data_IF_905917394948
#
_entry.id   IF_905917394948
#
_cell.length_a   1.000
_cell.length_b   1.000
_cell.length_c   1.000
_cell.angle_alpha   90.00
_cell.angle_beta   90.00
_cell.angle_gamma   90.00
#
_symmetry.space_group_name_H-M   'P 1'
#
loop_
_entity.id
_entity.type
_entity.pdbx_description
1 polymer ?
#
# COMPACT_ATOMS: atom_id res chain seq x y z
N UNK A 1 28.26 56.04 19.93
CA UNK A 1 28.01 55.85 21.40
C UNK A 1 28.00 57.46 22.05
N UNK A 2 26.35 57.18 22.61
CA UNK A 2 26.35 58.26 23.04
C UNK A 2 26.47 57.57 25.30
N UNK A 3 27.49 58.27 25.92
CA UNK A 3 27.13 57.94 27.17
C UNK A 3 26.10 58.14 27.97
N UNK A 4 25.65 57.72 28.62
CA UNK A 4 24.86 57.23 29.69
C UNK A 4 25.26 58.48 30.69
N UNK A 5 25.39 59.81 30.84
CA UNK A 5 25.94 60.82 31.61
C UNK A 5 25.20 60.82 32.90
N UNK A 6 24.20 60.65 33.10
CA UNK A 6 23.39 60.52 34.43
C UNK A 6 23.72 59.69 35.86
N UNK A 7 24.89 58.01 35.07
CA UNK A 7 24.93 57.54 36.23
C UNK A 7 26.28 58.19 36.52
N UNK A 8 26.93 58.81 36.27
CA UNK A 8 27.71 59.95 37.00
C UNK A 8 27.38 60.77 38.12
N UNK A 9 25.87 60.66 38.35
CA UNK A 9 25.66 61.34 39.50
C UNK A 9 24.86 60.48 41.05
N UNK A 10 25.08 59.22 40.61
CA UNK A 10 25.04 57.79 41.61
C UNK A 10 26.88 57.31 42.26
N UNK A 11 26.36 58.41 43.54
CA UNK A 11 27.64 58.37 44.44
C UNK A 11 28.20 56.48 44.79
N UNK A 12 27.28 55.92 45.48
CA UNK A 12 27.89 54.42 45.44
C UNK A 12 28.13 53.59 44.42
N UNK A 13 28.99 52.88 44.01
CA UNK A 13 29.62 52.64 42.96
C UNK A 13 28.82 51.18 42.70
N UNK A 14 28.31 50.04 43.63
CA UNK A 14 27.56 49.03 43.39
C UNK A 14 26.57 49.36 42.82
N UNK A 15 25.80 50.01 43.40
CA UNK A 15 24.46 50.95 42.76
C UNK A 15 24.63 51.63 41.16
N UNK A 16 25.42 51.77 40.89
CA UNK A 16 25.33 52.39 39.33
C UNK A 16 26.09 51.37 38.44
N UNK A 17 26.98 50.29 38.46
CA UNK A 17 27.17 49.29 38.27
C UNK A 17 26.26 48.52 37.86
N UNK A 18 25.72 48.10 38.69
CA UNK A 18 24.08 47.38 38.92
C UNK A 18 23.73 47.75 37.81
N UNK A 19 22.63 49.34 37.74
CA UNK A 19 22.03 50.27 37.22
C UNK A 19 22.06 50.14 35.88
N UNK A 20 23.94 50.10 35.54
CA UNK A 20 24.49 50.39 34.21
C UNK A 20 24.36 48.85 33.38
N UNK A 21 24.12 48.08 34.41
CA UNK A 21 24.40 46.79 33.60
C UNK A 21 22.74 46.27 33.33
N UNK A 22 21.80 46.47 34.03
CA UNK A 22 20.57 46.21 33.49
C UNK A 22 19.89 47.29 32.09
N UNK A 23 20.18 48.51 32.07
CA UNK A 23 20.22 49.49 30.93
C UNK A 23 21.02 48.76 29.88
N UNK A 24 22.28 48.36 29.56
CA UNK A 24 23.16 47.16 28.66
C UNK A 24 22.42 46.10 28.54
N UNK A 25 21.44 45.72 29.24
CA UNK A 25 21.15 44.45 28.95
C UNK A 25 19.76 44.62 28.20
N UNK A 26 19.03 45.59 28.78
CA UNK A 26 17.68 46.11 27.91
C UNK A 26 17.82 46.35 26.79
N UNK A 27 18.84 47.24 26.39
CA UNK A 27 19.09 47.66 25.36
C UNK A 27 19.23 46.54 24.24
N UNK A 28 20.35 45.51 25.00
CA UNK A 28 20.38 44.21 23.88
C UNK A 28 19.26 43.35 23.99
N UNK A 29 18.66 43.30 24.57
CA UNK A 29 16.94 42.90 24.30
C UNK A 29 16.40 43.70 23.27
N UNK A 30 16.07 44.94 23.59
CA UNK A 30 15.77 45.74 22.18
C UNK A 30 15.81 45.05 20.65
N UNK A 31 17.37 45.33 20.95
CA UNK A 31 18.31 44.75 19.30
C UNK A 31 17.84 43.42 18.86
N UNK A 32 17.65 42.30 19.90
CA UNK A 32 17.23 41.54 19.71
C UNK A 32 15.94 40.99 18.97
N UNK A 33 15.32 41.86 19.78
CA UNK A 33 13.87 41.73 19.72
C UNK A 33 13.58 42.45 18.60
N UNK A 34 14.28 43.61 17.99
CA UNK A 34 13.88 43.56 16.14
C UNK A 34 14.79 42.76 15.30
N UNK A 35 15.47 41.92 15.56
CA UNK A 35 15.78 40.92 14.92
C UNK A 35 14.98 39.67 14.70
N UNK A 36 13.93 39.67 15.71
CA UNK A 36 12.74 38.56 15.70
C UNK A 36 11.46 39.39 15.23
N UNK A 37 11.30 39.54 13.57
CA UNK A 37 10.67 40.01 12.52
C UNK A 37 9.19 39.82 13.51
N UNK A 38 7.92 40.52 13.33
CA UNK A 38 6.61 40.76 13.93
C UNK A 38 5.98 39.63 12.71
N UNK A 39 5.09 38.47 12.91
CA UNK A 39 4.69 37.77 12.02
C UNK A 39 2.96 38.62 12.08
N UNK A 40 3.20 39.23 10.93
CA UNK A 40 2.19 40.43 10.44
C UNK A 40 0.88 39.87 9.93
N UNK A 41 1.29 38.61 9.11
CA UNK A 41 0.38 37.74 8.50
C UNK A 41 0.21 35.54 9.23
N UNK A 42 -0.18 35.32 8.91
CA UNK A 42 -0.38 34.08 8.75
C UNK A 42 0.63 33.63 8.00
N UNK A 43 1.71 32.65 8.10
CA UNK A 43 2.13 31.34 7.20
C UNK A 43 1.59 31.20 6.15
N UNK A 44 1.25 31.55 4.37
CA UNK A 44 0.43 30.80 3.35
C UNK A 44 1.33 29.89 2.64
N UNK A 45 2.49 29.57 3.21
CA UNK A 45 3.49 28.59 2.35
C UNK A 45 4.51 27.95 3.42
N UNK A 46 4.36 26.53 3.34
CA UNK A 46 4.85 25.67 3.90
C UNK A 46 6.82 26.17 4.00
N UNK A 47 7.00 25.65 5.27
CA UNK A 47 8.79 26.54 6.15
C UNK A 47 9.11 24.71 6.05
N UNK A 48 10.47 24.69 6.25
CA UNK A 48 11.21 23.70 6.92
C UNK A 48 11.58 23.76 8.35
N UNK A 49 12.32 22.56 9.02
CA UNK A 49 12.50 22.79 10.92
C UNK A 49 12.95 23.95 11.14
N UNK A 50 14.13 24.75 10.39
CA UNK A 50 14.47 25.87 10.87
C UNK A 50 13.97 27.37 10.26
N UNK A 51 12.59 27.14 10.00
CA UNK A 51 11.76 27.98 9.64
C UNK A 51 11.78 29.18 7.72
N UNK A 52 12.81 28.63 7.23
CA UNK A 52 13.55 28.98 6.01
C UNK A 52 12.22 27.93 4.79
N UNK A 53 12.18 29.52 3.84
CA UNK A 53 11.15 28.47 2.38
C UNK A 53 12.11 27.41 2.07
N UNK A 54 11.40 26.41 1.69
CA UNK A 54 11.65 25.48 0.84
C UNK A 54 11.98 25.59 -0.47
N UNK A 55 13.38 26.78 -0.72
CA UNK A 55 13.26 26.78 -1.84
C UNK A 55 14.27 26.38 -3.00
N UNK A 56 14.42 24.78 -2.20
CA UNK A 56 15.46 24.07 -3.23
C UNK A 56 15.28 22.74 -3.80
N UNK A 57 14.72 22.22 -3.42
CA UNK A 57 14.31 21.11 -4.04
C UNK A 57 14.79 20.56 -5.32
N UNK A 58 15.61 20.87 -4.99
CA UNK A 58 16.53 19.94 -6.05
C UNK A 58 16.43 18.67 -7.37
N UNK A 59 16.32 17.57 -6.06
CA UNK A 59 16.16 16.48 -6.57
C UNK A 59 15.25 15.88 -5.40
N UNK A 60 13.72 15.23 -6.25
CA UNK A 60 12.65 14.95 -5.28
C UNK A 60 12.96 13.29 -5.12
N UNK A 61 13.76 12.48 -5.91
CA UNK A 61 14.32 11.63 -5.67
C UNK A 61 15.36 11.01 -4.61
N UNK A 62 15.98 12.57 -4.40
CA UNK A 62 17.11 12.04 -3.45
C UNK A 62 16.96 11.74 -1.82
N UNK A 63 17.62 10.71 -1.33
CA UNK A 63 17.10 10.04 0.05
C UNK A 63 17.41 11.57 1.55
N UNK A 64 17.78 12.48 1.11
CA UNK A 64 18.24 13.67 2.15
C UNK A 64 17.27 14.62 2.03
N UNK A 65 16.01 14.43 0.56
CA UNK A 65 15.26 15.68 0.55
C UNK A 65 13.80 15.46 0.77
N UNK A 66 13.33 16.59 1.44
CA UNK A 66 11.74 16.52 1.86
C UNK A 66 10.77 16.25 1.21
N UNK A 67 9.87 15.25 0.81
CA UNK A 67 8.86 14.90 -0.11
C UNK A 67 8.20 16.23 -0.15
N UNK A 68 7.33 16.95 -1.12
CA UNK A 68 6.15 18.12 -1.26
C UNK A 68 5.28 16.96 -1.49
N UNK A 69 4.14 17.77 -1.14
CA UNK A 69 2.35 16.81 -1.80
C UNK A 69 2.58 16.75 -3.24
N UNK A 70 2.54 17.50 -4.06
CA UNK A 70 2.99 17.35 -5.30
C UNK A 70 3.79 16.18 -6.01
N UNK A 71 4.86 15.85 -5.61
CA UNK A 71 5.85 14.56 -5.46
C UNK A 71 5.58 13.36 -4.96
N UNK A 72 4.78 13.75 -3.44
CA UNK A 72 4.26 12.23 -3.42
C UNK A 72 2.92 11.94 -4.10
N UNK A 73 2.00 13.12 -4.57
CA UNK A 73 1.03 12.27 -5.46
C UNK A 73 1.24 11.98 -6.81
N UNK A 74 2.18 12.22 -7.12
CA UNK A 74 2.95 12.23 -9.01
C UNK A 74 3.57 10.83 -8.51
N UNK A 75 4.84 10.54 -7.64
CA UNK A 75 4.94 9.30 -7.16
C UNK A 75 4.10 7.89 -6.80
N UNK A 76 2.84 8.35 -6.16
CA UNK A 76 1.89 7.44 -6.19
C UNK A 76 0.98 7.28 -7.51
N UNK A 77 0.45 8.44 -8.24
CA UNK A 77 0.01 8.09 -9.47
C UNK A 77 0.85 7.25 -10.56
N UNK A 78 2.00 7.24 -10.44
CA UNK A 78 2.92 6.58 -11.52
C UNK A 78 2.89 4.64 -10.88
N UNK A 79 3.36 4.92 -9.48
CA UNK A 79 2.82 3.68 -8.96
C UNK A 79 1.51 2.85 -9.19
N UNK A 80 0.67 3.38 -9.24
CA UNK A 80 -1.07 3.10 -9.76
C UNK A 80 -0.70 2.77 -10.92
N UNK A 81 -0.43 3.69 -12.15
CA UNK A 81 -0.35 3.54 -13.27
C UNK A 81 1.05 2.08 -13.53
N UNK A 82 1.77 2.09 -12.83
CA UNK A 82 2.66 0.95 -13.28
C UNK A 82 2.34 -0.39 -12.47
N UNK A 83 1.57 -0.42 -11.56
CA UNK A 83 0.66 -1.49 -11.32
C UNK A 83 -0.92 -1.64 -11.73
N UNK A 84 -1.37 -1.30 -12.73
CA UNK A 84 -2.33 -0.79 -13.95
C UNK A 84 -3.36 -0.93 -12.83
N UNK A 85 -3.32 0.16 -11.60
CA UNK A 85 -4.01 0.79 -10.90
C UNK A 85 -5.49 1.84 -11.27
N UNK A 86 -4.57 2.48 -12.09
CA UNK A 86 -5.13 3.58 -12.59
C UNK A 86 -4.60 3.58 -14.79
N UNK A 87 -5.45 4.32 -15.25
CA UNK A 87 -5.17 4.38 -16.67
C UNK A 87 -4.21 5.68 -16.60
N UNK A 88 -3.27 6.82 -17.49
CA UNK A 88 -2.46 7.78 -17.56
C UNK A 88 -3.55 9.28 -17.51
N UNK A 89 -4.75 9.01 -16.84
CA UNK A 89 -5.55 9.91 -16.67
C UNK A 89 -5.93 10.07 -15.30
N UNK A 90 -5.77 8.81 -14.57
CA UNK A 90 -6.38 8.71 -13.09
C UNK A 90 -7.56 7.74 -12.94
N UNK A 91 -7.87 7.13 -13.83
CA UNK A 91 -9.37 6.80 -13.89
C UNK A 91 -9.23 5.60 -13.12
N UNK A 92 -9.96 4.52 -12.06
CA UNK A 92 -9.36 3.09 -12.59
C UNK A 92 -10.30 2.55 -13.09
N UNK A 93 -8.67 1.51 -13.62
CA UNK A 93 -8.83 0.92 -15.00
C UNK A 93 -9.88 -0.51 -14.73
N UNK A 94 -11.03 -0.54 -15.23
CA UNK A 94 -11.56 -1.75 -15.27
C UNK A 94 -10.47 -2.94 -15.23
N UNK A 95 -10.56 -4.65 -14.64
CA UNK A 95 -9.65 -5.24 -14.74
C UNK A 95 -9.63 -5.72 -16.33
N UNK A 96 -8.67 -5.08 -16.98
CA UNK A 96 -8.44 -6.10 -17.94
C UNK A 96 -7.87 -7.67 -17.78
N UNK A 97 -9.04 -8.47 -18.00
CA UNK A 97 -7.99 -9.82 -18.57
C UNK A 97 -7.12 -9.82 -19.36
N UNK A 98 -5.59 -9.76 -18.32
CA UNK A 98 -4.24 -8.99 -19.06
C UNK A 98 -3.89 -10.58 -19.59
N UNK A 99 -4.35 -11.43 -19.06
CA UNK A 99 -3.55 -12.94 -18.69
C UNK A 99 -4.24 -13.81 -20.33
N UNK A 100 -5.43 -13.02 -20.80
CA UNK A 100 -6.05 -12.99 -22.20
C UNK A 100 -6.57 -14.74 -22.07
N UNK A 101 -7.06 -14.93 -21.19
CA UNK A 101 -7.90 -15.76 -20.41
C UNK A 101 -7.08 -17.12 -20.66
N UNK A 102 -6.07 -17.23 -20.74
CA UNK A 102 -5.46 -17.99 -20.12
C UNK A 102 -5.56 -18.63 -18.67
N UNK A 103 -5.60 -18.20 -17.67
CA UNK A 103 -6.16 -19.24 -16.37
C UNK A 103 -7.31 -19.76 -16.53
N UNK A 104 -8.41 -18.96 -17.12
CA UNK A 104 -9.66 -19.55 -18.00
C UNK A 104 -9.62 -20.53 -18.22
N UNK A 105 -8.13 -20.83 -19.68
CA UNK A 105 -7.95 -22.04 -20.33
C UNK A 105 -7.77 -23.14 -19.59
N UNK A 106 -6.60 -22.73 -18.66
CA UNK A 106 -6.05 -23.86 -17.67
C UNK A 106 -6.88 -24.55 -16.60
N UNK A 107 -7.86 -23.93 -16.63
CA UNK A 107 -9.01 -24.54 -15.63
C UNK A 107 -9.49 -25.62 -16.21
N UNK A 108 -10.28 -25.32 -17.26
CA UNK A 108 -10.85 -26.03 -18.23
C UNK A 108 -10.12 -26.97 -18.43
N UNK A 109 -8.72 -27.27 -18.96
CA UNK A 109 -8.49 -28.21 -19.49
C UNK A 109 -7.59 -29.00 -18.67
N UNK A 110 -7.78 -28.19 -17.40
CA UNK A 110 -7.55 -29.42 -15.95
C UNK A 110 -8.21 -30.40 -15.61
N UNK A 111 -7.31 -31.77 -16.17
CA UNK A 111 -8.21 -33.10 -15.76
C UNK A 111 -8.11 -33.47 -14.21
N UNK A 112 -8.27 -34.91 -13.80
CA UNK A 112 -8.13 -35.58 -12.67
C UNK A 112 -7.07 -35.02 -12.14
N UNK A 113 -5.67 -35.44 -12.95
CA UNK A 113 -4.56 -34.95 -12.39
C UNK A 113 -4.07 -33.45 -12.58
N UNK A 114 -4.80 -32.57 -12.58
CA UNK A 114 -4.14 -31.45 -13.19
C UNK A 114 -3.13 -30.49 -12.97
N UNK A 115 -2.47 -30.70 -12.27
CA UNK A 115 -1.06 -30.24 -12.24
C UNK A 115 -0.02 -30.36 -13.21
N UNK A 116 0.83 -29.75 -13.56
CA UNK A 116 1.45 -29.30 -14.61
C UNK A 116 2.68 -30.18 -14.42
N UNK A 117 3.00 -31.17 -15.78
CA UNK A 117 3.96 -31.82 -15.65
C UNK A 117 5.25 -31.31 -15.59
N UNK A 118 5.31 -30.01 -15.37
CA UNK A 118 6.87 -29.34 -15.44
C UNK A 118 6.36 -27.67 -14.64
N UNK A 119 7.54 -27.38 -14.62
CA UNK A 119 7.42 -26.09 -13.48
C UNK A 119 7.22 -24.87 -14.68
N UNK A 120 6.19 -24.13 -14.56
CA UNK A 120 6.43 -22.61 -15.16
C UNK A 120 5.27 -22.20 -14.66
N UNK A 121 6.18 -20.72 -14.20
CA UNK A 121 4.62 -19.87 -13.79
C UNK A 121 3.86 -19.13 -14.51
N UNK A 122 3.10 -19.47 -15.19
CA UNK A 122 2.28 -19.19 -16.45
C UNK A 122 0.87 -19.28 -16.12
N UNK A 123 0.13 -18.44 -16.70
CA UNK A 123 -1.60 -18.23 -16.59
C UNK A 123 -2.09 -19.69 -16.65
N UNK A 124 -1.66 -19.97 -17.86
CA UNK A 124 -2.33 -21.81 -18.23
C UNK A 124 -1.88 -22.57 -17.12
N UNK A 125 -0.76 -22.64 -16.65
CA UNK A 125 -0.13 -23.29 -15.74
C UNK A 125 -0.84 -23.14 -14.29
N UNK A 126 -0.89 -22.06 -13.63
CA UNK A 126 -1.66 -21.82 -12.46
C UNK A 126 -3.28 -22.02 -12.61
N UNK A 127 -3.91 -21.82 -13.98
CA UNK A 127 -5.43 -22.62 -14.20
C UNK A 127 -5.28 -24.10 -13.99
N UNK A 128 -4.41 -24.60 -14.43
CA UNK A 128 -4.33 -25.96 -14.36
C UNK A 128 -3.98 -26.54 -12.99
N UNK A 129 -3.74 -26.01 -12.12
CA UNK A 129 -3.43 -26.04 -10.72
C UNK A 129 -5.33 -26.13 -10.00
N UNK A 130 -5.45 -24.87 -10.47
CA UNK A 130 -6.91 -24.34 -10.18
C UNK A 130 -7.59 -25.39 -10.30
N UNK A 131 -8.15 -25.83 -11.48
CA UNK A 131 -9.11 -26.57 -12.01
C UNK A 131 -8.85 -28.26 -11.24
N UNK A 132 -7.49 -28.71 -11.23
CA UNK A 132 -7.50 -30.00 -10.78
C UNK A 132 -7.11 -30.08 -9.04
N UNK A 133 -6.65 -28.67 -8.36
CA UNK A 133 -7.37 -29.04 -7.30
C UNK A 133 -8.79 -29.64 -6.59
N UNK A 134 -10.01 -28.94 -7.48
CA UNK A 134 -11.13 -28.97 -7.90
C UNK A 134 -11.86 -30.29 -7.51
N UNK A 135 -11.10 -30.83 -9.11
CA UNK A 135 -10.76 -32.27 -9.17
C UNK A 135 -10.58 -33.47 -8.49
N UNK A 136 -9.69 -33.10 -7.63
CA UNK A 136 -8.79 -33.77 -6.20
C UNK A 136 -9.22 -34.01 -5.19
N UNK A 137 -10.45 -32.65 -4.70
CA UNK A 137 -11.85 -32.25 -3.92
C UNK A 137 -12.85 -32.37 -4.31
N UNK A 138 -13.53 -33.42 -4.61
CA UNK A 138 -15.26 -33.35 -5.11
C UNK A 138 -16.10 -32.93 -4.39
N UNK A 139 -15.93 -33.52 -2.67
CA UNK A 139 -16.39 -33.36 -2.08
C UNK A 139 -16.74 -31.77 -1.43
N UNK A 140 -15.72 -31.01 -1.68
CA UNK A 140 -15.86 -29.73 -1.36
C UNK A 140 -16.54 -28.68 -2.37
N UNK A 141 -16.48 -29.61 -3.48
CA UNK A 141 -17.06 -28.97 -5.00
C UNK A 141 -18.67 -28.92 -4.64
N UNK A 142 -18.98 -30.60 -4.70
CA UNK A 142 -20.67 -30.78 -4.30
C UNK A 142 -21.32 -29.87 -3.26
N UNK A 143 -22.86 -29.90 -3.77
CA UNK A 143 -23.90 -29.15 -2.91
C UNK A 143 -23.19 -29.77 -1.76
N UNK A 144 -23.68 -28.53 -0.55
CA UNK A 144 -23.68 -28.48 0.79
C UNK A 144 -25.02 -28.50 1.52
N UNK A 145 -25.04 -29.16 2.79
CA UNK A 145 -25.93 -29.20 3.53
C UNK A 145 -26.48 -27.42 3.88
N UNK A 146 -26.20 -26.60 3.77
CA UNK A 146 -26.49 -25.24 4.19
C UNK A 146 -25.29 -24.49 3.53
N UNK A 147 -25.71 -23.25 3.85
CA UNK A 147 -24.41 -21.74 3.53
C UNK A 147 -23.91 -21.78 4.36
N UNK A 148 -23.48 -22.34 5.35
CA UNK A 148 -22.62 -22.19 6.37
C UNK A 148 -21.17 -23.25 6.05
N UNK A 149 -21.75 -24.67 5.76
CA UNK A 149 -21.37 -25.48 5.39
C UNK A 149 -20.52 -25.05 3.76
N UNK A 150 -21.45 -24.49 3.03
CA UNK A 150 -20.90 -24.06 1.72
C UNK A 150 -19.30 -22.92 1.67
N UNK A 151 -19.63 -21.94 2.39
CA UNK A 151 -18.90 -20.90 2.86
C UNK A 151 -17.62 -21.91 3.34
N UNK A 152 -17.66 -22.81 4.38
CA UNK A 152 -16.51 -23.46 4.82
C UNK A 152 -16.05 -24.40 4.00
N UNK A 153 -16.65 -24.93 2.90
CA UNK A 153 -15.88 -26.00 1.94
C UNK A 153 -15.07 -25.19 1.07
N UNK A 154 -15.82 -23.81 0.41
CA UNK A 154 -15.37 -22.76 -0.20
C UNK A 154 -13.83 -22.29 0.06
N UNK A 155 -13.83 -21.89 1.81
CA UNK A 155 -12.59 -21.34 2.07
C UNK A 155 -11.35 -22.93 2.32
N UNK A 156 -12.26 -23.61 2.53
CA UNK A 156 -10.82 -24.98 2.30
C UNK A 156 -10.30 -25.46 1.00
N UNK A 157 -11.33 -25.08 -0.04
CA UNK A 157 -10.78 -25.56 -1.56
C UNK A 157 -9.87 -24.10 -1.56
N UNK A 158 -9.93 -23.02 -1.28
CA UNK A 158 -9.03 -21.79 -1.64
C UNK A 158 -8.04 -22.21 -1.16
N UNK A 159 -7.69 -22.60 0.57
CA UNK A 159 -6.83 -22.61 0.80
C UNK A 159 -5.69 -24.19 0.84
N UNK A 160 -6.31 -24.82 -0.33
CA UNK A 160 -5.84 -26.34 -0.52
C UNK A 160 -5.38 -25.82 -2.11
N UNK A 161 -6.14 -25.14 -2.87
CA UNK A 161 -5.88 -23.78 -4.19
C UNK A 161 -4.26 -23.62 -4.05
N UNK A 162 -4.36 -22.80 -3.14
CA UNK A 162 -3.29 -21.91 -2.94
C UNK A 162 -1.63 -22.52 -2.11
N UNK A 163 -2.00 -23.48 -1.35
CA UNK A 163 -0.97 -24.80 -1.26
C UNK A 163 -0.28 -25.29 -2.17
N UNK A 164 -0.89 -25.92 -3.19
CA UNK A 164 -0.79 -26.65 -4.23
C UNK A 164 -0.45 -25.29 -5.21
N UNK A 165 -0.63 -24.18 -5.32
CA UNK A 165 0.40 -23.37 -6.09
C UNK A 165 1.56 -22.83 -5.33
N UNK A 166 1.74 -22.58 -4.17
CA UNK A 166 2.80 -23.15 -3.82
C UNK A 166 3.81 -23.93 -3.91
N UNK A 167 2.98 -24.74 -4.05
CA UNK A 167 4.02 -26.22 -3.60
C UNK A 167 4.59 -26.18 -5.47
N UNK A 168 4.16 -25.74 -6.28
CA UNK A 168 4.56 -25.33 -7.70
C UNK A 168 5.62 -24.14 -8.03
N UNK A 169 5.66 -23.55 -6.92
CA UNK A 169 6.69 -22.22 -7.03
C UNK A 169 6.17 -20.71 -7.21
N UNK A 170 4.62 -21.06 -7.00
CA UNK A 170 4.06 -19.47 -7.57
C UNK A 170 3.80 -18.95 -6.41
N UNK A 171 4.03 -17.55 -6.52
CA UNK A 171 3.53 -16.85 -4.82
C UNK A 171 1.81 -16.48 -5.30
N UNK A 172 1.25 -17.30 -3.96
CA UNK A 172 -0.11 -16.82 -4.49
C UNK A 172 -0.39 -16.82 -2.86
N UNK A 173 -1.69 -16.15 -2.57
CA UNK A 173 -2.29 -15.89 -1.31
C UNK A 173 -3.40 -15.44 -1.21
N UNK A 174 -4.37 -15.22 -0.21
CA UNK A 174 -5.68 -14.74 -0.06
C UNK A 174 -5.84 -13.20 -0.74
N UNK A 175 -6.71 -13.20 -1.95
CA UNK A 175 -7.17 -11.89 -1.93
C UNK A 175 -7.75 -10.67 -0.58
N UNK A 176 -7.34 -9.43 -0.10
CA UNK A 176 -7.71 -8.55 0.62
C UNK A 176 -8.77 -7.81 0.03
N UNK A 177 -9.92 -8.52 0.39
CA UNK A 177 -10.83 -6.86 -0.44
C UNK A 177 -10.70 -5.64 0.29
N UNK A 178 -11.14 -4.10 -0.08
CA UNK A 178 -10.84 -2.63 0.26
C UNK A 178 -11.21 -2.69 1.51
N UNK A 179 -12.62 -3.46 1.65
CA UNK A 179 -12.84 -3.34 3.46
C UNK A 179 -11.67 -4.08 4.73
N UNK A 180 -10.90 -4.27 4.40
CA UNK A 180 -9.29 -5.40 4.93
C UNK A 180 -9.53 -6.92 5.18
N UNK A 181 -11.01 -6.83 4.84
CA UNK A 181 -11.23 -8.68 5.04
C UNK A 181 -10.64 -9.50 4.23
N UNK A 182 -10.25 -10.74 4.64
CA UNK A 182 -9.72 -12.12 3.54
C UNK A 182 -10.79 -12.29 2.96
N UNK A 183 -11.24 -12.60 1.49
CA UNK A 183 -11.81 -13.28 0.67
C UNK A 183 -11.83 -14.51 1.34
N UNK A 184 -12.75 -14.95 1.00
CA UNK A 184 -13.11 -16.95 1.30
C UNK A 184 -12.97 -17.20 0.11
N UNK A 185 -13.31 -16.73 -1.43
CA UNK A 185 -13.67 -17.24 -2.74
C UNK A 185 -12.90 -16.62 -3.60
N UNK A 186 -11.54 -15.78 -3.19
CA UNK A 186 -10.75 -14.91 -4.02
C UNK A 186 -9.40 -15.06 -3.58
N UNK A 187 -8.41 -15.16 -4.60
CA UNK A 187 -6.86 -15.51 -4.87
C UNK A 187 -6.36 -14.24 -5.28
N UNK A 188 -5.13 -14.12 -4.62
CA UNK A 188 -4.52 -12.95 -5.42
C UNK A 188 -3.37 -13.73 -6.07
N UNK A 189 -2.65 -14.22 -6.86
CA UNK A 189 -1.43 -14.76 -7.50
C UNK A 189 -0.51 -14.20 -8.56
N UNK A 190 0.62 -14.51 -8.45
CA UNK A 190 1.50 -14.04 -9.51
C UNK A 190 2.08 -14.95 -10.69
N UNK A 191 1.25 -14.52 -11.68
CA UNK A 191 1.45 -15.91 -12.77
C UNK A 191 1.76 -14.72 -14.42
N UNK A 192 2.65 -15.35 -14.89
CA UNK A 192 3.87 -14.37 -16.36
C UNK A 192 4.30 -12.88 -15.86
N UNK A 193 4.55 -13.24 -14.71
CA UNK A 193 5.70 -12.12 -13.66
C UNK A 193 4.62 -10.88 -13.16
N UNK A 194 3.25 -11.07 -13.67
CA UNK A 194 1.94 -10.32 -12.94
C UNK A 194 1.50 -10.45 -11.85
N UNK A 195 0.99 -9.25 -11.16
CA UNK A 195 0.16 -10.16 -10.25
C UNK A 195 -1.12 -9.98 -10.45
N UNK A 196 -2.28 -10.67 -10.01
CA UNK A 196 -3.31 -10.78 -10.81
C UNK A 196 -4.56 -11.06 -9.43
N UNK A 197 -5.60 -11.02 -9.21
CA UNK A 197 -6.41 -11.62 -8.52
C UNK A 197 -7.46 -11.75 -9.11
N UNK A 198 -8.41 -13.20 -8.66
CA UNK A 198 -9.35 -13.70 -8.91
C UNK A 198 -10.50 -14.49 -8.45
N UNK A 199 -11.67 -13.70 -8.50
CA UNK A 199 -12.59 -15.14 -8.52
C UNK A 199 -12.93 -16.42 -8.86
N UNK A 200 -12.76 -17.40 -7.77
CA UNK A 200 -13.00 -18.86 -8.34
C UNK A 200 -13.61 -19.16 -8.04
N UNK A 201 -15.27 -19.13 -7.18
CA UNK A 201 -15.40 -19.98 -7.51
C UNK A 201 -17.68 -18.84 -7.61
N UNK A 202 -18.07 -19.77 -7.69
CA UNK A 202 -19.57 -19.21 -7.94
C UNK A 202 -20.32 -20.49 -7.68
N UNK A 203 -21.51 -20.72 -7.92
CA UNK A 203 -22.62 -21.06 -7.03
C UNK A 203 -23.49 -20.40 -6.01
N UNK A 204 -24.10 -21.66 -5.53
CA UNK A 204 -25.26 -22.08 -4.07
C UNK A 204 -24.68 -23.50 -3.64
N UNK A 205 -25.31 -23.27 -2.00
CA UNK A 205 -25.22 -24.53 -1.52
C UNK A 205 -26.16 -25.51 -2.30
N UNK A 206 -26.79 -25.52 -2.42
CA UNK A 206 -28.47 -26.39 -3.10
C UNK A 206 -27.19 -26.83 -4.79
N UNK A 207 -26.97 -26.27 -5.14
CA UNK A 207 -26.07 -26.63 -6.73
C UNK A 207 -24.48 -27.32 -6.00
N UNK A 208 -23.52 -26.48 -5.36
CA UNK A 208 -22.46 -26.90 -5.45
C UNK A 208 -21.46 -25.51 -6.06
N UNK A 209 -20.52 -25.76 -6.16
CA UNK A 209 -19.72 -24.87 -6.61
C UNK A 209 -19.14 -25.09 -8.06
N UNK A 210 -18.96 -24.28 -8.87
CA UNK A 210 -18.30 -24.20 -10.45
C UNK A 210 -17.08 -23.59 -10.23
N UNK A 211 -16.22 -23.90 -10.43
CA UNK A 211 -14.88 -23.34 -10.43
C UNK A 211 -14.33 -22.26 -11.80
N UNK A 212 -14.04 -21.24 -11.86
CA UNK A 212 -13.99 -20.50 -12.38
C UNK A 212 -12.58 -19.79 -12.24
N UNK A 213 -12.07 -18.15 -13.38
CA UNK A 213 -11.23 -17.74 -12.93
C UNK A 213 -11.73 -15.91 -13.70
N UNK A 214 -12.88 -15.40 -12.60
CA UNK A 214 -13.14 -13.98 -13.09
C UNK A 214 -11.71 -13.27 -12.32
N UNK A 215 -10.88 -12.45 -13.34
CA UNK A 215 -10.29 -11.45 -12.78
C UNK A 215 -11.05 -9.88 -12.06
N UNK A 216 -10.45 -10.01 -10.44
CA UNK A 216 -10.96 -8.85 -10.09
C UNK A 216 -10.09 -7.58 -9.76
N UNK A 217 -10.30 -6.59 -9.12
CA UNK A 217 -8.66 -5.56 -9.10
C UNK A 217 -9.89 -4.80 -8.05
N UNK A 218 -8.63 -4.09 -6.92
CA UNK A 218 -6.88 -4.34 -7.62
C UNK A 218 -7.16 -5.70 -6.78
N UNK A 219 -5.33 -5.87 -7.36
CA UNK A 219 -4.78 -7.20 -6.70
C UNK A 219 -4.20 -6.61 -5.31
N UNK A 220 -4.88 -7.51 -4.32
CA UNK A 220 -3.75 -7.29 -3.21
C UNK A 220 -3.50 -8.73 -2.42
N UNK A 221 -2.62 -9.59 -2.73
CA UNK A 221 -1.89 -10.17 -1.81
C UNK A 221 -1.56 -10.04 -0.61
N UNK A 222 -2.49 -10.90 0.13
CA UNK A 222 -2.73 -11.41 1.82
C UNK A 222 -1.85 -12.58 1.91
N UNK A 223 -0.85 -12.81 2.59
CA UNK A 223 -0.22 -14.13 2.46
C UNK A 223 -0.81 -15.26 3.88
N UNK A 224 -1.22 -16.33 3.01
CA UNK A 224 -1.91 -17.32 3.59
C UNK A 224 -0.90 -18.72 3.20
N UNK A 225 -0.65 -19.38 3.51
CA UNK A 225 0.20 -20.65 3.54
C UNK A 225 -0.31 -22.16 2.92
N UNK A 226 -2.15 -21.48 2.88
CA UNK A 226 -2.78 -22.21 2.74
C UNK A 226 -2.83 -23.46 3.51
N UNK A 227 -3.64 -24.78 3.57
CA UNK A 227 -3.72 -26.00 4.20
C UNK A 227 -3.10 -27.44 3.52
N UNK A 228 -2.13 -27.70 4.02
CA UNK A 228 -1.74 -28.68 3.54
C UNK A 228 -2.51 -30.14 3.69
N UNK A 229 -2.23 -30.94 2.59
CA UNK A 229 -3.30 -32.38 2.30
C UNK A 229 -3.22 -33.54 3.71
#
# INVERSE_FOLDING_TARGET
MGGYNFLTQIRDRSVRDALKSLIDRVNMLETQAATIGTLTKPLDTNLNAANHRLTAIANPTADTDAVNYITLKRYVDARLVASGLTDAAGNAVAPTDTDNGQTAAGIAAAGADGHPAVSGLTAYNAGLIIGGVAHEFPALVAPAVDEATFDANRLELLRRTIWHLILFGFTAGRQQNPSGVLSTDKIALIEDGNMRSFDLYTGTFDVGMTVQALQVYPPHLSADDGIAD
#
